data_IF_825320164405
#
_entry.id   IF_825320164405
#
_cell.length_a   1.000
_cell.length_b   1.000
_cell.length_c   1.000
_cell.angle_alpha   90.00
_cell.angle_beta   90.00
_cell.angle_gamma   90.00
#
_symmetry.space_group_name_H-M   'P 1'
#
loop_
_entity.id
_entity.type
_entity.pdbx_description
1 polymer ?
#
# COMPACT_ATOMS: atom_id res chain seq x y z
N UNK A 1 10.08 18.73 -3.00
CA UNK A 1 10.08 17.90 -1.45
C UNK A 1 9.17 16.87 -1.27
N UNK A 2 10.06 15.74 -1.28
CA UNK A 2 9.43 14.28 -1.43
C UNK A 2 8.18 13.94 -0.16
N UNK A 3 7.27 14.01 -0.40
CA UNK A 3 6.47 13.80 0.64
C UNK A 3 6.98 11.83 1.51
N UNK A 4 7.61 12.68 2.74
CA UNK A 4 8.43 11.79 3.84
C UNK A 4 7.20 10.71 3.48
N UNK A 5 7.55 9.57 3.99
CA UNK A 5 6.80 8.06 4.00
C UNK A 5 6.42 7.98 5.59
N UNK A 6 5.29 9.27 6.11
CA UNK A 6 5.58 9.55 7.37
C UNK A 6 3.91 8.27 8.39
N UNK A 7 3.32 8.09 7.05
CA UNK A 7 2.37 7.44 7.82
C UNK A 7 2.71 5.88 8.11
N UNK A 8 2.73 5.30 9.18
CA UNK A 8 2.54 4.23 9.47
C UNK A 8 1.16 3.02 9.05
N UNK A 9 1.15 2.09 8.39
CA UNK A 9 0.48 1.32 8.03
C UNK A 9 0.81 -0.36 8.59
N UNK A 10 -0.28 -0.56 10.28
CA UNK A 10 -0.57 -1.83 10.65
C UNK A 10 -1.87 -2.40 9.88
N UNK A 11 -1.60 -4.19 9.74
CA UNK A 11 -2.06 -4.77 8.52
C UNK A 11 -1.96 -5.79 9.67
N UNK A 12 -3.06 -6.95 10.13
CA UNK A 12 -3.52 -8.26 10.54
C UNK A 12 -4.04 -8.70 9.27
N UNK A 13 -2.94 -9.81 9.17
CA UNK A 13 -3.68 -11.24 7.56
C UNK A 13 -3.44 -11.86 7.94
N UNK A 14 -3.20 -13.11 6.66
CA UNK A 14 -3.08 -14.35 7.09
C UNK A 14 -1.64 -14.84 6.94
N UNK A 15 -1.04 -16.12 7.67
CA UNK A 15 0.41 -16.48 7.96
C UNK A 15 1.12 -16.26 6.28
N UNK A 16 -0.05 -17.03 5.19
CA UNK A 16 0.62 -17.38 4.12
C UNK A 16 0.70 -15.93 3.31
N UNK A 17 -0.30 -14.69 3.58
CA UNK A 17 -0.18 -13.75 2.72
C UNK A 17 1.09 -13.01 3.09
N UNK A 18 2.05 -13.12 4.26
CA UNK A 18 2.83 -12.60 4.81
C UNK A 18 4.16 -13.50 4.09
N UNK A 19 3.77 -14.40 3.95
CA UNK A 19 5.13 -15.26 3.73
C UNK A 19 5.14 -15.26 2.04
N UNK A 20 3.97 -14.88 1.62
CA UNK A 20 3.79 -14.69 -0.51
C UNK A 20 4.61 -12.78 -0.08
N UNK A 21 3.98 -11.85 0.78
CA UNK A 21 4.62 -11.21 0.57
C UNK A 21 6.48 -10.60 0.60
N UNK A 22 6.70 -11.74 1.35
CA UNK A 22 8.44 -11.61 1.47
C UNK A 22 9.03 -11.98 0.22
N UNK A 23 8.39 -13.40 -0.09
CA UNK A 23 8.97 -14.07 -1.49
C UNK A 23 8.72 -12.94 -2.67
N UNK A 24 7.67 -12.29 -2.87
CA UNK A 24 7.59 -11.23 -4.01
C UNK A 24 8.74 -9.88 -3.50
N UNK A 25 9.04 -9.65 -2.57
CA UNK A 25 10.20 -8.33 -1.68
C UNK A 25 11.55 -8.75 -2.24
N UNK A 26 11.98 -10.43 -1.83
CA UNK A 26 13.14 -10.91 -2.04
C UNK A 26 12.88 -11.00 -3.71
N UNK A 27 12.22 -11.51 -4.52
CA UNK A 27 12.35 -11.22 -5.71
C UNK A 27 12.79 -10.63 -6.77
N UNK A 28 12.47 -9.33 -5.78
CA UNK A 28 12.43 -8.25 -6.68
C UNK A 28 13.35 -7.30 -5.59
N UNK A 29 14.05 -7.68 -5.10
CA UNK A 29 15.21 -7.23 -4.37
C UNK A 29 14.86 -5.38 -3.28
N UNK A 30 14.00 -5.81 -3.02
CA UNK A 30 13.02 -4.67 -2.19
C UNK A 30 12.77 -4.96 -1.01
N UNK A 31 12.62 -3.68 -0.21
CA UNK A 31 11.14 -4.21 1.22
C UNK A 31 10.30 -4.36 1.04
N UNK A 32 9.73 -5.43 2.40
CA UNK A 32 8.35 -5.75 2.17
C UNK A 32 7.64 -3.95 1.87
N UNK A 33 7.98 -3.12 2.97
CA UNK A 33 6.84 -2.03 2.86
C UNK A 33 6.88 -1.44 1.06
N UNK A 34 8.10 -1.54 0.81
CA UNK A 34 8.72 -0.83 -1.02
C UNK A 34 7.39 -1.70 -1.88
N UNK A 35 7.25 -3.19 -1.28
CA UNK A 35 6.51 -4.23 -2.02
C UNK A 35 4.79 -3.95 -2.22
N UNK A 36 4.48 -3.58 -0.75
CA UNK A 36 3.03 -3.21 -0.39
C UNK A 36 2.76 -1.88 -1.50
N UNK A 37 4.01 -1.23 -1.37
CA UNK A 37 3.40 0.25 -2.24
C UNK A 37 3.18 0.25 -4.11
N UNK A 38 4.20 -0.88 -4.25
CA UNK A 38 3.97 -1.35 -5.95
C UNK A 38 2.60 -1.79 -5.63
N UNK A 39 2.14 -3.10 -5.30
CA UNK A 39 1.03 -3.69 -5.08
C UNK A 39 -0.16 -2.86 -5.00
N UNK A 40 -0.16 -2.01 -4.22
CA UNK A 40 -0.76 -0.51 -3.87
C UNK A 40 -1.43 0.24 -5.44
N UNK A 41 -0.17 0.33 -5.71
CA UNK A 41 0.26 1.22 -6.85
C UNK A 41 -0.48 0.65 -8.38
N UNK A 42 -0.12 -0.79 -7.96
CA UNK A 42 -0.70 -1.60 -9.28
C UNK A 42 -2.22 -1.99 -9.39
N UNK A 43 -2.86 -2.19 -8.07
CA UNK A 43 -3.83 -2.22 -7.88
C UNK A 43 -4.76 -0.95 -8.37
N UNK A 44 -4.30 0.28 -7.70
CA UNK A 44 -5.39 1.27 -7.98
C UNK A 44 -5.29 1.93 -9.37
N UNK A 45 -4.08 1.84 -10.31
CA UNK A 45 -3.88 1.69 -11.87
C UNK A 45 -4.89 0.82 -12.62
N UNK A 46 -5.33 -0.21 -11.88
CA UNK A 46 -5.79 -1.29 -12.80
C UNK A 46 -7.28 -0.95 -12.72
N UNK A 47 -7.71 -0.36 -11.36
CA UNK A 47 -9.14 -0.14 -11.36
C UNK A 47 -9.70 1.49 -11.33
N UNK A 48 -8.58 2.42 -11.60
CA UNK A 48 -8.48 3.61 -12.19
C UNK A 48 -8.94 4.40 -10.83
N UNK A 49 -8.23 3.69 -9.40
CA UNK A 49 -8.66 4.58 -8.23
C UNK A 49 -7.35 5.66 -8.61
N UNK A 50 -7.56 6.97 -7.69
CA UNK A 50 -6.67 8.10 -7.46
C UNK A 50 -6.88 8.32 -6.47
N UNK A 51 -5.47 8.71 -5.70
CA UNK A 51 -5.81 9.66 -4.02
C UNK A 51 -6.89 10.60 -4.43
N UNK A 52 -7.11 11.13 -2.93
CA UNK A 52 -7.81 12.47 -3.05
C UNK A 52 -6.81 13.45 -2.65
N UNK A 53 -6.45 14.51 -3.53
CA UNK A 53 -5.62 15.38 -3.64
C UNK A 53 -6.06 16.41 -2.67
N UNK A 54 -7.38 16.07 -1.77
CA UNK A 54 -7.64 17.36 -0.95
C UNK A 54 -7.34 16.38 0.39
N UNK A 55 -7.44 14.76 0.96
CA UNK A 55 -7.35 14.53 2.43
C UNK A 55 -8.27 14.64 3.35
N UNK A 56 -9.26 15.48 3.19
CA UNK A 56 -10.15 15.80 4.01
C UNK A 56 -11.35 15.65 3.55
N UNK A 57 -12.04 14.08 3.76
CA UNK A 57 -13.37 13.77 3.81
C UNK A 57 -13.55 12.61 3.95
N UNK A 58 -12.84 11.43 4.65
CA UNK A 58 -14.04 10.37 5.81
C UNK A 58 -14.79 11.10 6.85
N UNK A 59 -15.79 11.72 6.54
CA UNK A 59 -17.11 11.98 7.42
C UNK A 59 -18.31 11.02 6.88
N UNK A 60 -18.29 9.64 7.61
CA UNK A 60 -19.28 9.21 7.37
C UNK A 60 -20.33 10.14 7.74
N UNK A 61 -21.96 9.59 7.11
CA UNK A 61 -22.60 10.28 7.13
C UNK A 61 -23.61 10.13 5.88
N UNK A 62 -24.99 9.68 6.36
CA UNK A 62 -25.78 8.90 4.53
C UNK A 62 -26.09 7.55 4.78
#
# INVERSE_FOLDING_TARGET
MSRLKDETLSIRTSAEIKQLLRLAADRERRSVASMIEVLVLEYARTHGLKPDPQGESVKGGG
#
